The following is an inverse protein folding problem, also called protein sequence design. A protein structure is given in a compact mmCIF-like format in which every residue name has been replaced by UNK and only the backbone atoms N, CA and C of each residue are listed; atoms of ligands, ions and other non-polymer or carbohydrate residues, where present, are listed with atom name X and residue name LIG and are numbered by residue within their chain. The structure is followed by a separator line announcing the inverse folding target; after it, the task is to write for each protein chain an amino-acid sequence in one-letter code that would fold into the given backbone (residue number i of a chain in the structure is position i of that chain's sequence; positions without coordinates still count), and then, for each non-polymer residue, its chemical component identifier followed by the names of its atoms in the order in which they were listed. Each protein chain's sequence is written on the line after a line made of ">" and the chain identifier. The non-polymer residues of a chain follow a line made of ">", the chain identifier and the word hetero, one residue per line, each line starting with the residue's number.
data_IF_500760836195
#
_entry.id   IF_500760836195
#
_cell.length_a   1.000
_cell.length_b   1.000
_cell.length_c   1.000
_cell.angle_alpha   90.00
_cell.angle_beta   90.00
_cell.angle_gamma   90.00
#
_symmetry.space_group_name_H-M   'P 1'
#
loop_
_entity.id
_entity.type
_entity.pdbx_description
1 polymer ?
#
# COMPACT_ATOMS: atom_id res chain seq x y z
N UNK A 1 -9.12 -2.56 -33.72
CA UNK A 1 -10.02 -3.40 -33.01
C UNK A 1 -9.93 -3.21 -30.99
N UNK A 2 -8.78 -2.48 -30.50
CA UNK A 2 -8.65 -2.40 -29.09
C UNK A 2 -10.50 -1.93 -28.17
N UNK A 3 -10.32 -0.31 -28.96
CA UNK A 3 -11.35 0.39 -28.58
C UNK A 3 -12.77 -0.26 -28.18
N UNK A 4 -13.52 -1.09 -29.09
CA UNK A 4 -14.79 -1.49 -28.67
C UNK A 4 -14.08 -2.71 -27.61
N UNK A 5 -13.45 -3.48 -27.31
CA UNK A 5 -13.36 -4.43 -26.64
C UNK A 5 -13.14 -3.77 -25.26
N UNK A 6 -12.15 -2.90 -25.36
CA UNK A 6 -11.79 -1.85 -23.92
C UNK A 6 -13.44 -1.05 -23.29
N UNK A 7 -14.20 -0.78 -24.39
CA UNK A 7 -15.54 -0.03 -23.80
C UNK A 7 -16.43 -1.00 -23.51
N UNK A 8 -16.70 -2.86 -24.09
CA UNK A 8 -17.14 -3.59 -23.43
C UNK A 8 -16.93 -4.19 -21.96
N UNK A 9 -15.97 -4.29 -21.70
CA UNK A 9 -14.75 -4.24 -20.74
C UNK A 9 -15.42 -3.63 -19.71
N UNK A 10 -15.11 -2.27 -19.75
CA UNK A 10 -15.80 -1.12 -19.23
C UNK A 10 -17.07 -1.47 -18.49
N UNK A 11 -18.45 -1.61 -19.83
CA UNK A 11 -19.46 -1.46 -19.19
C UNK A 11 -20.04 -2.60 -18.65
N UNK A 12 -19.10 -4.17 -18.63
CA UNK A 12 -19.51 -5.23 -17.70
C UNK A 12 -19.45 -5.22 -16.63
N UNK A 13 -17.95 -4.05 -16.10
CA UNK A 13 -17.25 -4.33 -14.74
C UNK A 13 -18.52 -2.90 -14.00
N UNK A 14 -18.92 -1.93 -14.54
CA UNK A 14 -20.13 -0.68 -14.49
C UNK A 14 -21.32 -1.43 -14.13
N UNK A 15 -21.57 -2.55 -14.61
CA UNK A 15 -22.62 -3.67 -14.77
C UNK A 15 -23.06 -4.19 -13.60
N UNK A 16 -21.68 -4.72 -12.83
CA UNK A 16 -21.45 -5.62 -11.78
C UNK A 16 -21.26 -4.98 -10.59
N UNK A 17 -22.34 -4.17 -10.10
CA UNK A 17 -21.82 -3.61 -8.52
C UNK A 17 -21.44 -4.99 -7.27
N UNK A 18 -22.04 -5.99 -7.09
CA UNK A 18 -21.59 -6.84 -6.24
C UNK A 18 -20.57 -7.60 -6.41
N UNK A 19 -19.66 -7.72 -7.80
CA UNK A 19 -18.43 -8.16 -7.68
C UNK A 19 -17.74 -7.00 -7.60
N UNK A 20 -17.79 -5.97 -7.85
CA UNK A 20 -16.97 -4.74 -7.40
C UNK A 20 -16.68 -4.47 -5.93
N UNK A 21 -18.03 -4.55 -4.91
CA UNK A 21 -18.27 -5.09 -3.52
C UNK A 21 -17.27 -5.82 -3.05
N UNK A 22 -17.50 -7.26 -3.79
CA UNK A 22 -17.04 -8.51 -3.19
C UNK A 22 -15.40 -8.32 -3.40
N UNK A 23 -14.54 -7.89 -4.63
CA UNK A 23 -13.50 -7.71 -4.65
C UNK A 23 -12.87 -6.78 -3.91
N UNK A 24 -13.49 -5.68 -3.57
CA UNK A 24 -13.02 -4.44 -2.95
C UNK A 24 -12.80 -5.06 -1.23
N UNK A 25 -14.02 -5.41 -1.02
CA UNK A 25 -13.77 -6.35 0.53
C UNK A 25 -13.03 -7.55 0.78
N UNK A 26 -12.57 -7.73 -0.38
CA UNK A 26 -11.85 -9.18 -0.47
C UNK A 26 -10.50 -8.45 -0.37
N UNK A 27 -9.72 -7.28 -1.13
CA UNK A 27 -8.96 -6.63 -0.82
C UNK A 27 -8.96 -5.89 0.60
N UNK A 28 -9.77 -5.67 1.02
CA UNK A 28 -9.80 -4.92 2.58
C UNK A 28 -9.54 -5.79 3.08
N UNK A 29 -9.81 -6.90 3.30
CA UNK A 29 -10.07 -8.29 4.68
C UNK A 29 -8.70 -8.53 3.82
N UNK A 30 -7.97 -8.69 3.06
CA UNK A 30 -6.84 -9.56 2.81
C UNK A 30 -5.64 -7.84 3.46
N UNK A 31 -6.03 -6.74 3.19
CA UNK A 31 -5.37 -5.61 3.52
C UNK A 31 -4.92 -5.24 5.19
N UNK A 32 -6.27 -5.57 5.77
CA UNK A 32 -6.71 -5.50 7.22
C UNK A 32 -5.42 -6.23 8.01
N UNK A 33 -4.68 -7.32 7.91
CA UNK A 33 -3.72 -7.54 8.82
C UNK A 33 -2.74 -7.13 8.77
N UNK A 34 -1.96 -6.81 7.79
CA UNK A 34 -0.88 -5.85 7.31
C UNK A 34 -0.92 -4.73 7.66
N UNK A 35 -1.84 -3.86 7.50
CA UNK A 35 -2.35 -2.23 7.96
C UNK A 35 -2.33 -2.31 9.48
N UNK A 36 -2.98 -3.64 10.41
CA UNK A 36 -2.84 -3.38 11.63
C UNK A 36 -1.62 -3.70 12.46
N UNK A 37 -0.63 -4.60 11.77
CA UNK A 37 0.95 -5.17 11.85
C UNK A 37 1.54 -3.72 11.42
N UNK A 38 1.62 -2.85 10.68
CA UNK A 38 2.30 -1.61 10.46
C UNK A 38 1.72 -0.63 11.31
N UNK A 39 0.24 -0.92 11.61
CA UNK A 39 -0.07 0.47 12.22
C UNK A 39 0.64 0.32 14.22
N UNK A 40 0.89 -1.08 14.82
CA UNK A 40 1.35 -1.09 15.96
C UNK A 40 2.73 -0.82 16.12
N UNK A 41 3.55 -0.86 14.65
CA UNK A 41 4.77 -0.74 15.07
C UNK A 41 5.27 0.91 14.54
N UNK A 42 4.09 1.45 14.06
CA UNK A 42 4.04 3.29 14.10
C UNK A 42 3.75 3.52 15.34
N UNK A 43 2.54 3.19 15.66
CA UNK A 43 2.25 3.36 17.58
C UNK A 43 3.91 2.92 18.38
N UNK A 44 4.50 2.32 18.26
CA UNK A 44 5.17 2.00 19.77
C UNK A 44 6.44 2.83 19.01
N UNK A 45 6.47 3.32 18.34
CA UNK A 45 8.12 4.21 17.54
C UNK A 45 7.31 5.73 17.64
N UNK A 46 6.18 6.10 17.59
CA UNK A 46 5.74 7.29 17.97
C UNK A 46 5.25 7.65 19.68
N UNK A 47 4.70 6.39 19.89
CA UNK A 47 4.35 6.34 21.27
C UNK A 47 5.00 6.71 22.11
N UNK A 48 6.30 7.05 21.99
CA UNK A 48 7.51 6.59 22.96
C UNK A 48 8.37 8.04 22.77
N UNK A 49 7.64 9.14 21.57
CA UNK A 49 8.55 10.34 21.24
C UNK A 49 7.34 11.38 20.96
N UNK A 50 8.58 12.49 21.35
CA UNK A 50 7.52 13.88 21.46
C UNK A 50 7.38 14.09 19.23
N UNK A 51 7.38 13.36 18.68
CA UNK A 51 6.97 13.46 17.33
C UNK A 51 5.48 12.98 17.38
N UNK A 52 4.89 12.18 18.57
CA UNK A 52 3.51 12.08 17.96
C UNK A 52 2.79 13.26 17.83
N UNK A 53 3.02 14.18 18.78
CA UNK A 53 1.86 15.70 18.79
C UNK A 53 2.14 15.83 17.09
N UNK A 54 3.17 16.15 16.98
CA UNK A 54 4.45 17.14 15.49
C UNK A 54 3.79 16.31 14.29
N UNK A 55 3.52 14.38 14.37
CA UNK A 55 3.31 14.08 13.24
C UNK A 55 1.36 14.13 13.11
N UNK A 56 0.81 14.60 14.28
CA UNK A 56 -0.81 14.85 14.20
C UNK A 56 -1.29 16.07 12.88
N UNK A 57 0.01 16.88 13.60
CA UNK A 57 -0.07 18.40 13.19
C UNK A 57 0.38 18.34 11.33
N UNK A 58 1.13 17.49 10.50
CA UNK A 58 1.88 17.23 9.28
C UNK A 58 2.44 16.06 9.51
N UNK A 59 3.25 15.78 8.47
CA UNK A 59 4.17 15.45 8.53
C UNK A 59 6.12 15.28 9.10
N UNK A 60 6.48 14.80 10.03
CA UNK A 60 7.67 14.76 10.44
C UNK A 60 8.48 14.14 9.71
N UNK A 61 9.35 14.90 9.21
CA UNK A 61 10.87 13.86 7.94
C UNK A 61 11.35 13.11 9.03
N UNK A 62 11.95 13.87 9.74
CA UNK A 62 12.98 13.65 10.79
C UNK A 62 13.16 12.02 11.22
N UNK A 63 11.74 12.37 11.67
CA UNK A 63 11.10 10.51 12.23
C UNK A 63 10.79 9.86 11.36
N UNK A 64 10.30 10.16 10.12
CA UNK A 64 10.08 9.42 9.03
C UNK A 64 11.73 8.61 8.63
N UNK A 65 12.61 9.63 8.31
CA UNK A 65 13.87 8.82 7.88
C UNK A 65 14.24 8.03 9.05
N UNK A 66 14.34 8.18 10.48
CA UNK A 66 14.66 7.55 11.41
C UNK A 66 13.97 5.88 11.24
N UNK A 67 12.47 6.49 11.17
CA UNK A 67 11.62 5.21 11.24
C UNK A 67 12.17 4.26 10.13
N UNK A 68 12.53 4.74 8.76
CA UNK A 68 12.95 3.90 7.61
C UNK A 68 14.14 3.64 7.89
N UNK A 69 15.24 4.08 8.04
CA UNK A 69 16.61 3.38 8.45
C UNK A 69 16.93 2.23 9.47
N UNK A 70 15.82 1.56 9.89
CA UNK A 70 15.22 0.50 10.78
C UNK A 70 14.08 -0.09 10.09
N UNK A 71 13.73 0.40 9.37
CA UNK A 71 12.48 -0.36 8.75
C UNK A 71 12.93 -1.87 8.01
N UNK A 72 12.01 -2.86 8.52
CA UNK A 72 12.16 -4.51 8.02
C UNK A 72 11.13 -4.79 7.86
N UNK A 73 11.07 -5.97 6.40
CA UNK A 73 9.68 -6.66 6.20
C UNK A 73 8.81 -5.62 6.04
N UNK A 74 7.59 -5.17 6.54
CA UNK A 74 6.43 -4.56 6.15
C UNK A 74 6.48 -3.31 6.27
N UNK A 75 7.35 -2.62 7.15
CA UNK A 75 7.66 -1.08 7.57
C UNK A 75 8.51 -0.51 6.18
N UNK A 76 9.35 -1.28 5.15
CA UNK A 76 9.73 -0.99 4.30
C UNK A 76 8.54 -0.43 2.95
N UNK A 77 7.41 -1.03 2.93
CA UNK A 77 6.33 -0.53 2.24
C UNK A 77 5.79 0.77 2.51
N UNK A 78 5.94 1.39 4.07
CA UNK A 78 5.80 2.50 4.32
C UNK A 78 7.19 3.41 4.08
N UNK A 79 6.94 3.67 3.01
CA UNK A 79 8.39 4.37 2.54
C UNK A 79 7.40 6.00 1.78
N UNK A 80 8.16 6.98 1.80
CA UNK A 80 8.22 8.70 1.59
C UNK A 80 8.22 8.04 0.00
N UNK A 81 6.88 8.95 -1.28
CA UNK A 81 6.70 8.78 -2.42
C UNK A 81 6.86 10.47 -2.68
N UNK A 82 7.69 11.04 -3.13
CA UNK A 82 8.02 12.18 -3.22
C UNK A 82 7.11 13.00 -4.25
N UNK A 83 6.77 11.57 -5.48
CA UNK A 83 5.77 12.40 -6.63
C UNK A 83 5.01 11.17 -6.42
N UNK A 84 3.61 11.26 -6.55
CA UNK A 84 2.10 10.57 -6.22
C UNK A 84 2.22 10.06 -7.02
N UNK A 85 2.36 10.39 -8.75
CA UNK A 85 1.87 9.16 -9.71
C UNK A 85 3.30 8.75 -9.88
N UNK A 86 4.55 8.84 -9.59
CA UNK A 86 5.47 7.80 -9.23
C UNK A 86 5.72 6.66 -8.96
N UNK A 87 4.22 6.06 -7.74
CA UNK A 87 4.04 5.18 -6.91
C UNK A 87 4.03 4.17 -7.85
N UNK A 88 2.24 4.64 -8.59
CA UNK A 88 2.30 3.47 -9.73
C UNK A 88 3.35 2.89 -10.42
N UNK A 89 3.87 4.21 -11.10
CA UNK A 89 4.87 3.72 -11.93
C UNK A 89 5.70 3.03 -11.81
N UNK A 90 6.43 2.99 -9.93
CA UNK A 90 6.95 2.01 -9.82
C UNK A 90 6.89 0.50 -9.55
N UNK A 91 5.50 0.69 -8.88
CA UNK A 91 4.94 -0.35 -8.79
C UNK A 91 4.97 -1.37 -10.11
N UNK A 92 5.22 -0.86 -11.23
CA UNK A 92 5.30 -1.74 -12.24
C UNK A 92 5.84 -1.58 -12.87
N UNK A 93 7.09 -0.59 -12.70
CA UNK A 93 8.73 -1.02 -13.14
C UNK A 93 9.30 -2.22 -12.03
N UNK A 94 9.39 -2.39 -10.90
CA UNK A 94 9.23 -3.05 -9.90
C UNK A 94 8.49 -4.43 -10.75
N UNK A 95 7.78 -4.47 -11.27
CA UNK A 95 6.36 -6.15 -11.48
C UNK A 95 7.70 -6.41 -13.13
N UNK A 96 7.98 -5.27 -13.83
CA UNK A 96 8.27 -5.21 -15.47
C UNK A 96 10.17 -6.02 -14.96
N UNK A 97 10.66 -5.41 -13.98
CA UNK A 97 12.04 -5.84 -13.39
C UNK A 97 11.87 -6.87 -12.82
N UNK A 98 10.82 -7.95 -12.37
CA UNK A 98 11.15 -9.08 -11.92
C UNK A 98 11.60 -8.61 -10.06
N UNK A 99 11.63 -7.53 -9.99
CA UNK A 99 11.60 -7.02 -8.59
C UNK A 99 10.13 -7.14 -7.98
N UNK A 100 9.77 -8.35 -7.19
CA UNK A 100 8.21 -8.65 -6.95
C UNK A 100 8.30 -7.80 -5.78
N UNK A 101 7.14 -7.72 -5.29
CA UNK A 101 7.00 -7.17 -3.64
C UNK A 101 7.62 -7.75 -2.77
N UNK A 102 8.00 -6.86 -1.40
CA UNK A 102 8.89 -7.94 -0.31
C UNK A 102 7.87 -9.14 -0.24
N UNK A 103 8.37 -10.14 0.24
CA UNK A 103 8.09 -11.31 -0.04
C UNK A 103 6.86 -11.30 1.41
N UNK A 104 6.52 -10.97 2.15
CA UNK A 104 5.79 -10.39 3.33
C UNK A 104 4.18 -9.95 2.24
N UNK A 105 4.53 -9.75 1.45
CA UNK A 105 2.90 -9.03 0.84
C UNK A 105 2.38 -10.19 0.05
N UNK A 106 3.87 -11.16 -0.35
CA UNK A 106 3.26 -12.45 -1.23
C UNK A 106 3.08 -13.22 -0.39
N UNK A 107 3.17 -13.92 0.66
CA UNK A 107 2.71 -14.45 1.40
C UNK A 107 1.16 -14.64 1.65
N UNK A 108 0.28 -13.83 1.75
CA UNK A 108 -0.93 -13.11 2.08
C UNK A 108 -1.95 -13.17 0.62
N UNK A 109 -1.15 -13.63 -0.96
CA UNK A 109 -2.02 -14.10 -2.03
C UNK A 109 -1.72 -15.10 -2.08
N UNK A 110 -0.91 -15.97 -1.24
CA UNK A 110 -0.48 -17.56 -1.40
C UNK A 110 -1.64 -18.56 -0.66
N UNK A 111 -2.43 -17.64 0.60
CA UNK A 111 -3.43 -18.23 1.05
C UNK A 111 -4.94 -18.50 0.49
#
# INVERSE_FOLDING_TARGET
>A
MVRPALRDGIGRVAGAPALLAGIYLATLLLAAPLALALHGTIESHLGTSVAADRAAEGVHWAWWEEFQAQAEGIERTFAPSIIGFAAPLANLSALADGNGPPAALLALVAL
#
